data_IF_840028199737
#
_entry.id   IF_840028199737
#
_cell.length_a   1.000
_cell.length_b   1.000
_cell.length_c   1.000
_cell.angle_alpha   90.00
_cell.angle_beta   90.00
_cell.angle_gamma   90.00
#
_symmetry.space_group_name_H-M   'P 1'
#
loop_
_entity.id
_entity.type
_entity.pdbx_description
1 polymer ?
#
# COMPACT_ATOMS: atom_id res chain seq x y z
N UNK A 1 25.27 35.35 -73.90
CA UNK A 1 25.79 35.44 -72.69
C UNK A 1 24.17 35.16 -72.66
N UNK A 2 24.30 33.93 -72.06
CA UNK A 2 22.55 33.41 -71.56
C UNK A 2 23.09 32.64 -70.42
N UNK A 3 22.15 32.98 -69.60
CA UNK A 3 22.48 32.29 -67.77
C UNK A 3 22.04 30.72 -67.86
N UNK A 4 22.44 29.88 -67.45
CA UNK A 4 22.14 29.04 -66.98
C UNK A 4 21.16 29.28 -65.54
N UNK A 5 19.99 28.98 -65.53
CA UNK A 5 19.22 28.93 -64.22
C UNK A 5 19.02 27.54 -63.53
N UNK A 6 19.98 26.84 -62.47
CA UNK A 6 19.66 25.76 -62.09
C UNK A 6 18.50 25.75 -61.06
N UNK A 7 17.87 24.33 -61.35
CA UNK A 7 16.67 24.43 -60.26
C UNK A 7 16.96 23.85 -58.85
N UNK A 8 17.18 23.91 -57.57
CA UNK A 8 17.25 23.82 -56.45
C UNK A 8 16.32 23.05 -56.44
N UNK A 9 16.02 21.44 -56.39
CA UNK A 9 15.03 20.79 -55.76
C UNK A 9 15.12 20.39 -54.24
N UNK A 10 14.50 21.22 -53.49
CA UNK A 10 14.11 21.23 -51.75
C UNK A 10 13.42 20.15 -51.40
N UNK A 11 14.44 18.65 -51.13
CA UNK A 11 13.27 17.65 -50.67
C UNK A 11 13.26 17.61 -49.32
N UNK A 12 11.97 18.06 -48.90
CA UNK A 12 11.55 17.99 -46.65
C UNK A 12 11.29 17.05 -46.44
N UNK A 13 11.68 16.34 -45.94
CA UNK A 13 12.31 15.01 -45.54
C UNK A 13 10.90 15.63 -44.02
N UNK A 14 10.01 15.03 -44.05
CA UNK A 14 9.39 15.24 -42.68
C UNK A 14 9.24 13.62 -42.19
N UNK A 15 10.53 13.96 -40.88
CA UNK A 15 10.45 12.58 -40.14
C UNK A 15 8.99 12.96 -39.40
N UNK A 16 8.32 11.79 -39.28
CA UNK A 16 7.02 11.39 -38.91
C UNK A 16 7.59 10.73 -37.83
N UNK A 17 8.25 11.00 -36.59
CA UNK A 17 8.47 10.00 -34.98
C UNK A 17 6.89 9.67 -35.26
N UNK A 18 7.22 8.25 -35.01
CA UNK A 18 6.14 7.70 -34.79
C UNK A 18 6.70 7.54 -33.03
N UNK A 19 6.03 8.21 -32.20
CA UNK A 19 5.54 7.33 -30.76
C UNK A 19 4.85 6.18 -30.74
N UNK A 20 5.80 5.54 -30.73
CA UNK A 20 5.33 3.85 -30.41
C UNK A 20 4.69 4.32 -29.03
N UNK A 21 3.64 4.12 -29.11
CA UNK A 21 2.87 4.10 -27.12
C UNK A 21 3.23 3.20 -26.54
N UNK A 22 4.14 3.52 -25.26
CA UNK A 22 4.85 1.98 -24.43
C UNK A 22 3.57 1.18 -24.60
N UNK A 23 3.61 -0.22 -24.75
CA UNK A 23 2.64 -1.14 -24.98
C UNK A 23 2.63 -2.05 -23.24
N UNK A 24 1.46 -1.41 -22.72
CA UNK A 24 0.24 -1.69 -21.22
C UNK A 24 1.36 -2.97 -21.20
N UNK A 25 1.98 -2.83 -19.59
CA UNK A 25 2.66 -4.09 -18.95
C UNK A 25 0.97 -4.95 -18.28
N UNK A 26 1.24 -5.76 -17.97
CA UNK A 26 0.17 -6.85 -17.33
C UNK A 26 1.03 -7.11 -16.48
N UNK A 27 0.18 -7.43 -15.37
CA UNK A 27 0.66 -7.95 -13.99
C UNK A 27 0.34 -8.87 -13.05
N UNK A 28 0.08 -10.06 -12.71
CA UNK A 28 -0.74 -10.73 -12.14
C UNK A 28 -0.27 -10.73 -10.62
N UNK A 29 -1.34 -10.38 -9.71
CA UNK A 29 -0.88 -9.89 -8.35
C UNK A 29 -1.71 -11.27 -7.38
N UNK A 30 -1.26 -11.88 -6.97
CA UNK A 30 -2.01 -12.45 -5.39
C UNK A 30 -1.39 -12.01 -4.16
N UNK A 31 -2.13 -11.23 -3.68
CA UNK A 31 -2.03 -10.73 -2.44
C UNK A 31 -2.55 -12.05 -0.83
N UNK A 32 -1.59 -11.87 -0.10
CA UNK A 32 -2.11 -12.90 1.09
C UNK A 32 -2.43 -12.13 2.37
N UNK A 33 -3.40 -11.61 2.68
CA UNK A 33 -3.55 -10.65 3.93
C UNK A 33 -4.71 -10.59 4.50
N UNK A 34 -4.90 -9.15 4.90
CA UNK A 34 -5.97 -8.48 6.05
C UNK A 34 -6.56 -7.60 5.62
N UNK A 35 -7.46 -6.77 5.86
CA UNK A 35 -7.78 -5.33 5.80
C UNK A 35 -6.67 -4.70 5.44
N UNK A 36 -5.73 -4.12 5.61
CA UNK A 36 -4.32 -3.97 5.42
C UNK A 36 -4.23 -3.72 3.98
N UNK A 37 -4.04 -5.12 3.35
CA UNK A 37 -3.96 -5.51 1.81
C UNK A 37 -4.82 -4.92 0.91
N UNK A 38 -6.22 -5.23 1.52
CA UNK A 38 -7.30 -4.47 0.60
C UNK A 38 -7.36 -2.95 0.92
N UNK A 39 -6.92 -2.62 1.76
CA UNK A 39 -7.30 -0.51 1.87
C UNK A 39 -5.92 -0.55 1.23
N UNK A 40 -4.43 -0.99 0.93
CA UNK A 40 -3.88 -0.56 0.32
C UNK A 40 -3.40 -0.77 -0.76
N UNK A 41 -4.33 -1.60 -1.56
CA UNK A 41 -4.97 -2.32 -2.92
C UNK A 41 -6.83 -1.29 -3.44
N UNK A 42 -6.66 -0.75 -2.44
CA UNK A 42 -8.42 -0.18 -2.86
C UNK A 42 -7.99 0.71 -4.33
N UNK A 43 -7.30 1.88 -4.88
CA UNK A 43 -7.48 2.44 -5.79
C UNK A 43 -6.80 1.88 -6.51
N UNK A 44 -5.94 0.73 -6.50
CA UNK A 44 -4.38 -0.07 -7.46
C UNK A 44 -4.93 -0.12 -8.88
N UNK A 45 -6.32 -1.42 -9.25
CA UNK A 45 -7.01 -1.24 -10.29
C UNK A 45 -6.89 0.24 -11.43
N UNK A 46 -7.61 1.37 -10.44
CA UNK A 46 -7.73 2.56 -10.97
C UNK A 46 -6.12 3.50 -11.75
N UNK A 47 -5.44 3.22 -11.10
CA UNK A 47 -4.07 3.77 -11.12
C UNK A 47 -3.19 3.24 -12.12
N UNK A 48 -3.58 1.88 -12.02
CA UNK A 48 -3.18 1.01 -13.48
C UNK A 48 -3.58 1.55 -14.42
N UNK A 49 -5.17 1.36 -14.83
CA UNK A 49 -5.59 1.32 -15.94
C UNK A 49 -5.28 2.96 -16.03
N UNK A 50 -5.72 4.16 -15.47
CA UNK A 50 -4.58 5.45 -15.75
C UNK A 50 -3.12 4.98 -16.00
N UNK A 51 -2.60 4.49 -15.74
CA UNK A 51 -0.89 4.29 -16.05
C UNK A 51 -0.64 3.38 -17.75
N UNK A 52 -2.19 3.29 -18.11
CA UNK A 52 -2.27 2.27 -19.53
C UNK A 52 -1.31 0.69 -19.00
N UNK A 53 -1.82 0.23 -17.78
CA UNK A 53 -1.50 -0.98 -17.79
C UNK A 53 -2.82 -1.64 -17.39
N UNK A 54 -2.30 -3.12 -17.15
CA UNK A 54 -3.44 -4.11 -16.54
C UNK A 54 -2.95 -4.73 -15.57
N UNK A 55 -3.88 -4.67 -14.52
CA UNK A 55 -3.73 -6.04 -13.34
C UNK A 55 -4.93 -6.85 -13.03
N UNK A 56 -4.30 -8.09 -13.06
CA UNK A 56 -4.88 -9.16 -12.85
C UNK A 56 -4.80 -9.55 -10.94
N UNK A 57 -5.54 -9.31 -10.01
CA UNK A 57 -5.38 -9.47 -8.99
C UNK A 57 -6.58 -10.09 -7.89
N UNK A 58 -5.77 -11.04 -7.30
CA UNK A 58 -6.57 -11.90 -6.26
C UNK A 58 -6.20 -11.52 -5.43
N UNK A 59 -7.18 -11.28 -4.31
CA UNK A 59 -6.90 -10.54 -3.10
C UNK A 59 -7.73 -12.10 -1.88
N UNK A 60 -6.45 -12.49 -1.09
CA UNK A 60 -7.07 -12.97 -0.22
C UNK A 60 -7.10 -12.24 1.42
N UNK A 61 -8.21 -12.00 1.52
CA UNK A 61 -8.32 -11.23 2.59
C UNK A 61 -9.41 -11.98 4.06
N UNK A 62 -8.76 -11.97 5.07
CA UNK A 62 -9.06 -12.60 5.93
C UNK A 62 -8.75 -11.13 7.20
N UNK A 63 -10.38 -11.35 7.67
CA UNK A 63 -9.85 -9.78 9.01
C UNK A 63 -8.63 -10.12 9.98
N UNK A 64 -8.09 -9.08 10.15
CA UNK A 64 -7.10 -9.17 11.33
C UNK A 64 -5.98 -10.57 11.11
N UNK A 65 -6.12 -11.32 10.12
CA UNK A 65 -4.86 -12.59 10.15
C UNK A 65 -3.75 -12.09 9.87
N UNK A 66 -2.99 -12.93 11.32
CA UNK A 66 -1.51 -12.95 11.18
C UNK A 66 -0.76 -13.51 10.01
N UNK A 67 0.67 -13.17 9.64
CA UNK A 67 1.64 -14.55 9.13
C UNK A 67 1.41 -15.89 9.62
N UNK A 68 1.09 -16.23 10.73
CA UNK A 68 0.65 -17.46 11.70
C UNK A 68 -0.66 -18.09 10.95
N UNK A 69 -1.71 -16.86 11.07
CA UNK A 69 -2.92 -17.99 10.77
C UNK A 69 -2.84 -18.27 8.80
N UNK A 70 -2.22 -17.68 8.59
CA UNK A 70 -1.76 -18.12 7.30
C UNK A 70 -1.12 -19.33 6.60
N UNK A 71 -0.07 -19.31 7.42
CA UNK A 71 0.89 -20.45 7.11
C UNK A 71 0.52 -21.40 7.84
N UNK A 72 -0.75 -21.55 9.23
CA UNK A 72 -1.12 -22.89 9.80
C UNK A 72 -1.92 -23.44 8.88
N UNK A 73 -3.27 -22.41 8.19
CA UNK A 73 -3.62 -22.72 7.05
C UNK A 73 -3.20 -23.33 5.77
N UNK A 74 -1.67 -23.28 5.50
CA UNK A 74 -0.75 -23.50 4.28
C UNK A 74 -0.96 -24.81 4.68
N UNK A 75 -0.32 -25.07 6.08
CA UNK A 75 0.34 -26.60 6.35
C UNK A 75 -0.60 -27.75 6.15
N UNK A 76 -1.55 -26.97 7.02
CA UNK A 76 -3.42 -27.52 6.75
C UNK A 76 -3.89 -28.14 5.67
N UNK A 77 -3.82 -27.53 4.55
CA UNK A 77 -4.31 -26.97 3.84
C UNK A 77 -5.69 -26.27 3.56
N UNK A 78 -5.81 -25.99 4.66
CA UNK A 78 -7.38 -25.17 5.29
C UNK A 78 -7.68 -24.22 4.06
N UNK A 79 -9.11 -23.86 4.30
CA UNK A 79 -9.92 -23.19 3.33
C UNK A 79 -9.98 -21.59 3.23
N UNK A 80 -10.04 -20.83 2.88
CA UNK A 80 -10.35 -19.05 3.11
C UNK A 80 -12.31 -19.21 2.89
N UNK A 81 -12.54 -18.53 3.34
CA UNK A 81 -14.00 -18.08 2.92
C UNK A 81 -14.22 -17.87 1.37
N UNK A 82 -13.61 -18.32 0.41
CA UNK A 82 -13.75 -18.18 -0.71
C UNK A 82 -14.10 -19.83 -1.19
N UNK A 83 -13.38 -20.41 -0.31
CA UNK A 83 -13.77 -22.18 -0.53
C UNK A 83 -12.21 -22.67 -1.30
N UNK A 84 -11.21 -22.07 -1.21
CA UNK A 84 -10.16 -22.52 -1.69
C UNK A 84 -8.72 -22.34 -0.76
N UNK A 85 -8.30 -23.62 -0.67
CA UNK A 85 -7.00 -23.29 -0.16
C UNK A 85 -5.95 -22.28 -0.47
N UNK A 86 -4.58 -22.11 0.34
CA UNK A 86 -3.74 -21.10 -0.56
C UNK A 86 -3.21 -22.32 -1.21
N UNK A 87 -3.06 -23.13 -1.42
CA UNK A 87 -2.21 -23.86 -2.51
C UNK A 87 -3.19 -23.79 -3.87
N UNK A 88 -4.57 -23.77 -4.13
CA UNK A 88 -5.44 -23.49 -5.25
C UNK A 88 -5.45 -22.24 -5.22
N UNK A 89 -5.36 -21.40 -4.64
CA UNK A 89 -5.19 -19.49 -4.71
C UNK A 89 -3.60 -19.42 -5.91
N UNK A 90 -2.46 -20.28 -5.38
CA UNK A 90 -1.13 -20.07 -5.65
C UNK A 90 -1.02 -20.95 -7.45
N UNK A 91 -1.87 -21.91 -7.41
CA UNK A 91 -1.54 -22.66 -8.84
C UNK A 91 -2.68 -22.27 -9.96
N UNK A 92 -3.57 -21.18 -8.98
CA UNK A 92 -5.05 -20.52 -10.21
C UNK A 92 -4.38 -19.24 -11.44
N UNK A 93 -3.14 -19.21 -11.12
CA UNK A 93 -2.61 -18.45 -12.31
C UNK A 93 -1.24 -18.88 -12.52
N UNK A 94 -0.54 -18.02 -13.41
CA UNK A 94 0.82 -17.69 -13.45
C UNK A 94 1.37 -16.31 -13.35
N UNK A 95 1.01 -16.24 -11.72
CA UNK A 95 1.30 -15.38 -10.57
C UNK A 95 2.95 -14.63 -10.83
N UNK A 96 2.80 -13.31 -11.77
CA UNK A 96 3.94 -12.88 -11.70
C UNK A 96 4.80 -11.87 -10.15
N UNK A 97 3.27 -11.60 -8.88
CA UNK A 97 4.24 -11.38 -7.59
C UNK A 97 3.10 -12.06 -7.15
N UNK A 98 3.65 -12.70 -5.45
CA UNK A 98 2.64 -13.20 -4.44
C UNK A 98 3.52 -12.19 -3.20
N UNK A 99 2.48 -11.70 -2.03
CA UNK A 99 2.70 -10.66 -1.23
C UNK A 99 2.28 -11.64 0.31
N UNK A 100 3.25 -10.91 1.38
CA UNK A 100 2.80 -11.52 2.55
C UNK A 100 2.40 -9.61 3.41
N UNK A 101 1.95 -9.95 4.54
CA UNK A 101 1.91 -9.11 5.21
C UNK A 101 2.06 -9.80 7.17
N UNK A 102 2.21 -9.12 7.58
CA UNK A 102 1.91 -9.62 9.13
C UNK A 102 0.63 -8.14 9.60
N UNK A 103 -0.42 -8.83 10.50
CA UNK A 103 -1.41 -8.48 11.29
C UNK A 103 -0.34 -6.97 12.13
N UNK A 104 -1.50 -5.79 11.74
CA UNK A 104 -1.23 -4.74 12.29
C UNK A 104 -1.15 -4.69 13.54
N UNK A 105 -1.28 -5.14 14.35
CA UNK A 105 -1.35 -5.06 16.22
C UNK A 105 0.25 -5.58 16.17
N UNK A 106 0.47 -6.33 15.52
CA UNK A 106 1.62 -7.32 15.71
C UNK A 106 3.28 -6.69 14.67
N UNK A 107 2.76 -6.01 14.43
CA UNK A 107 3.69 -5.32 12.80
C UNK A 107 4.86 -4.84 13.61
N UNK A 108 4.93 -4.72 14.65
CA UNK A 108 5.86 -3.50 15.25
C UNK A 108 7.63 -4.86 15.71
N UNK A 109 6.84 -6.33 16.01
CA UNK A 109 7.59 -7.33 16.88
C UNK A 109 8.04 -8.32 15.91
N UNK A 110 9.60 -8.31 15.85
CA UNK A 110 9.63 -9.25 14.75
C UNK A 110 9.95 -10.70 15.11
N UNK A 111 9.38 -10.88 16.40
CA UNK A 111 9.22 -12.18 16.90
C UNK A 111 8.07 -12.94 16.33
N UNK A 112 7.16 -12.43 16.06
CA UNK A 112 5.57 -12.99 15.51
C UNK A 112 5.75 -13.20 14.32
N UNK A 113 6.91 -12.53 13.26
CA UNK A 113 7.08 -12.97 11.89
C UNK A 113 7.49 -14.41 11.45
N UNK A 114 8.67 -14.64 12.51
CA UNK A 114 9.39 -16.20 12.39
C UNK A 114 8.60 -17.09 13.21
N UNK A 115 8.40 -18.54 12.91
CA UNK A 115 9.05 -19.14 11.64
C UNK A 115 8.21 -18.55 10.39
N UNK A 116 6.91 -18.15 10.89
CA UNK A 116 5.79 -18.22 9.94
C UNK A 116 5.75 -17.37 8.21
N UNK A 117 6.91 -16.56 8.27
CA UNK A 117 7.33 -15.62 7.38
C UNK A 117 7.90 -16.58 6.54
N UNK A 118 8.75 -17.15 7.15
CA UNK A 118 9.71 -17.78 6.00
C UNK A 118 8.91 -19.58 5.68
N UNK A 119 8.12 -20.10 6.93
CA UNK A 119 6.86 -20.84 5.97
C UNK A 119 5.96 -20.80 4.84
N UNK A 120 5.67 -19.16 4.72
CA UNK A 120 4.79 -18.97 3.71
C UNK A 120 5.82 -18.76 2.65
N UNK A 121 6.81 -18.01 2.93
CA UNK A 121 7.96 -17.90 1.79
C UNK A 121 7.93 -19.18 1.00
N UNK A 122 8.32 -20.25 1.84
CA UNK A 122 8.49 -21.78 1.35
C UNK A 122 7.90 -22.72 0.67
N UNK A 123 6.38 -22.26 1.10
CA UNK A 123 5.35 -22.87 0.67
C UNK A 123 4.44 -21.58 -1.01
N UNK A 124 5.00 -20.98 -0.81
CA UNK A 124 4.83 -19.87 -2.02
C UNK A 124 5.82 -20.35 -3.10
N UNK A 125 6.95 -20.46 -2.83
CA UNK A 125 8.05 -20.88 -4.01
C UNK A 125 7.83 -22.48 -4.15
N UNK A 126 6.99 -23.10 -3.88
CA UNK A 126 6.63 -24.82 -3.95
C UNK A 126 5.53 -24.79 -4.98
N UNK A 127 4.41 -24.07 -4.66
CA UNK A 127 3.36 -24.20 -5.60
C UNK A 127 3.28 -22.78 -6.90
N UNK A 128 4.07 -21.73 -6.56
CA UNK A 128 4.06 -20.90 -7.49
C UNK A 128 5.50 -20.51 -7.62
N UNK A 129 6.60 -21.14 -8.14
CA UNK A 129 7.79 -21.29 -8.16
C UNK A 129 8.30 -19.78 -9.04
N UNK A 130 7.52 -19.62 -10.25
CA UNK A 130 7.66 -18.23 -10.74
C UNK A 130 7.29 -17.03 -10.26
N UNK A 131 6.80 -17.16 -9.26
CA UNK A 131 6.30 -15.65 -8.47
C UNK A 131 7.36 -15.01 -7.69
N UNK A 132 7.34 -13.83 -8.08
CA UNK A 132 8.48 -13.31 -7.19
C UNK A 132 7.76 -12.16 -5.78
N UNK A 133 8.23 -12.84 -4.85
CA UNK A 133 7.96 -12.71 -2.90
C UNK A 133 7.79 -11.28 -3.00
N UNK A 134 7.50 -10.41 -2.55
CA UNK A 134 6.97 -9.28 -1.84
C UNK A 134 6.62 -9.18 -0.74
N UNK A 135 7.09 -8.47 0.40
CA UNK A 135 6.43 -8.06 1.29
C UNK A 135 5.76 -6.75 1.80
N UNK A 136 4.58 -6.86 1.55
CA UNK A 136 4.20 -5.37 2.06
C UNK A 136 3.98 -4.91 3.47
N UNK A 137 4.84 -3.32 3.43
CA UNK A 137 4.82 -2.91 4.73
C UNK A 137 3.72 -2.17 5.27
N UNK A 138 2.91 -2.42 6.38
CA UNK A 138 1.84 -2.07 6.89
C UNK A 138 2.39 -0.86 7.24
N UNK A 139 1.30 0.33 8.12
CA UNK A 139 1.56 1.59 8.62
C UNK A 139 1.25 1.87 10.32
N UNK A 140 1.99 2.53 10.45
CA UNK A 140 1.34 2.71 12.33
C UNK A 140 0.24 3.48 12.45
N UNK A 141 -0.62 3.17 13.22
CA UNK A 141 -1.52 3.68 14.08
C UNK A 141 -1.65 5.48 13.92
N UNK A 142 -2.62 5.93 13.54
CA UNK A 142 -2.88 7.71 14.28
C UNK A 142 -2.34 7.88 15.38
N UNK A 143 -1.78 8.69 15.48
CA UNK A 143 -1.13 9.28 16.49
C UNK A 143 -1.95 9.79 17.78
N UNK A 144 -3.08 9.72 17.83
CA UNK A 144 -4.22 9.64 19.03
C UNK A 144 -5.26 8.37 18.94
N UNK A 145 -4.74 7.42 18.15
CA UNK A 145 -5.61 6.56 18.68
C UNK A 145 -5.27 5.87 19.82
N UNK A 146 -6.28 5.21 20.14
CA UNK A 146 -6.59 4.51 21.85
C UNK A 146 -5.51 3.92 22.40
N UNK A 147 -4.98 3.15 21.64
CA UNK A 147 -3.93 2.30 22.03
C UNK A 147 -2.57 3.17 22.43
N UNK A 148 -2.47 4.27 21.78
CA UNK A 148 -1.31 5.45 22.54
C UNK A 148 -1.51 6.00 23.72
N UNK A 149 -2.89 6.43 24.02
CA UNK A 149 -3.60 6.81 25.49
C UNK A 149 -3.71 6.09 26.67
N UNK A 150 -3.86 4.85 26.51
CA UNK A 150 -3.77 4.33 27.02
C UNK A 150 -2.55 2.73 26.91
N UNK A 151 -1.29 3.08 26.94
CA UNK A 151 -0.24 1.98 26.47
C UNK A 151 -0.20 0.36 27.43
N UNK A 152 -0.16 -0.68 26.34
CA UNK A 152 -0.16 -1.62 27.25
C UNK A 152 1.00 -1.63 28.14
N UNK A 153 1.04 -2.08 29.60
CA UNK A 153 2.30 -2.04 29.81
C UNK A 153 2.90 -3.46 29.60
N UNK A 154 2.70 -4.35 29.03
CA UNK A 154 3.03 -5.56 28.45
C UNK A 154 5.07 -4.55 27.42
N UNK A 155 6.15 -5.43 28.28
CA UNK A 155 7.36 -4.99 27.23
C UNK A 155 6.97 -5.44 25.99
N UNK A 156 7.97 -4.30 25.05
CA UNK A 156 8.49 -4.16 23.24
C UNK A 156 6.91 -3.96 23.41
N UNK A 157 5.52 -3.55 23.84
CA UNK A 157 4.51 -2.87 22.72
C UNK A 157 5.08 -1.14 22.63
N UNK A 158 4.76 -0.87 21.04
CA UNK A 158 5.45 0.83 21.15
C UNK A 158 3.73 1.70 21.99
N UNK A 159 4.75 2.76 22.66
CA UNK A 159 3.39 3.41 23.01
C UNK A 159 3.07 4.85 22.30
N UNK A 160 4.36 5.33 21.41
CA UNK A 160 3.30 6.30 20.00
C UNK A 160 3.73 5.89 19.24
N UNK A 161 3.09 6.46 18.15
CA UNK A 161 3.01 6.00 16.40
C UNK A 161 4.61 6.16 15.79
N UNK A 162 5.21 6.91 16.51
CA UNK A 162 6.83 7.01 16.01
C UNK A 162 7.65 5.87 16.47
N UNK A 163 7.43 5.19 17.31
CA UNK A 163 7.67 4.24 17.58
C UNK A 163 7.38 3.05 17.07
N UNK A 164 6.02 2.71 16.96
CA UNK A 164 5.39 2.16 16.53
C UNK A 164 5.74 1.92 15.01
N UNK A 165 5.91 2.74 14.39
CA UNK A 165 6.47 3.06 13.02
C UNK A 165 8.23 2.46 12.92
N UNK A 166 8.81 2.55 13.90
CA UNK A 166 10.14 2.18 14.36
C UNK A 166 10.42 0.91 14.43
N UNK A 167 9.79 0.27 14.79
CA UNK A 167 9.12 -0.98 15.27
C UNK A 167 9.27 -1.84 14.20
N UNK A 168 7.86 -1.17 13.44
CA UNK A 168 7.34 -1.72 12.01
C UNK A 168 8.65 -1.82 10.73
N UNK A 169 9.14 -0.86 10.68
CA UNK A 169 9.77 -0.60 9.80
C UNK A 169 11.22 -1.68 10.18
N UNK A 170 11.62 -1.75 11.11
CA UNK A 170 12.81 -2.72 11.48
C UNK A 170 12.41 -3.91 10.78
N UNK A 171 10.89 -4.74 11.61
CA UNK A 171 10.43 -5.97 11.39
C UNK A 171 10.55 -6.06 10.03
N UNK A 172 9.91 -5.37 9.37
CA UNK A 172 9.70 -5.40 7.75
C UNK A 172 10.94 -5.74 6.96
N UNK A 173 11.63 -4.62 7.33
CA UNK A 173 13.39 -4.64 6.53
C UNK A 173 14.19 -6.01 6.82
N UNK A 174 13.96 -6.54 8.21
CA UNK A 174 14.96 -7.43 8.17
C UNK A 174 14.13 -8.74 7.92
N UNK A 175 12.62 -8.95 7.92
CA UNK A 175 12.24 -10.00 7.47
C UNK A 175 12.36 -9.99 5.70
N UNK A 176 12.26 -9.29 4.98
CA UNK A 176 12.37 -9.00 3.57
C UNK A 176 13.87 -9.33 3.46
N UNK A 177 14.76 -8.62 4.22
CA UNK A 177 15.84 -9.42 3.65
C UNK A 177 16.20 -10.98 3.89
N UNK A 178 15.75 -11.60 5.16
CA UNK A 178 15.57 -12.62 5.50
C UNK A 178 15.50 -13.74 4.44
N UNK A 179 13.97 -12.93 3.97
CA UNK A 179 13.74 -13.89 2.59
C UNK A 179 13.92 -13.48 1.61
N UNK A 180 14.83 -13.03 1.20
CA UNK A 180 15.50 -12.07 -0.34
C UNK A 180 14.25 -11.71 -1.10
N UNK A 181 13.61 -10.86 0.03
CA UNK A 181 11.90 -10.06 -0.88
C UNK A 181 12.58 -8.95 -1.10
N UNK A 182 11.63 -8.05 -1.69
CA UNK A 182 11.69 -6.79 -2.01
C UNK A 182 10.58 -6.46 -1.22
N UNK A 183 10.35 -4.95 -0.35
CA UNK A 183 9.74 -4.48 0.15
C UNK A 183 8.30 -3.72 -0.53
N UNK A 184 7.84 -3.73 -0.44
CA UNK A 184 6.40 -2.45 -0.70
C UNK A 184 6.37 -1.24 1.12
N UNK A 185 6.94 -0.43 0.28
CA UNK A 185 6.59 0.64 1.50
C UNK A 185 5.94 1.83 1.84
N UNK A 186 4.76 0.93 1.66
CA UNK A 186 3.47 1.59 2.29
C UNK A 186 3.92 2.26 3.84
N UNK A 187 3.77 1.82 4.30
CA UNK A 187 4.09 2.37 6.29
C UNK A 187 5.49 3.19 5.70
N UNK A 188 6.68 3.33 5.36
CA UNK A 188 7.37 4.18 5.19
C UNK A 188 6.17 5.68 4.41
N UNK A 189 5.80 5.47 3.41
CA UNK A 189 4.81 6.82 2.90
C UNK A 189 4.02 7.31 3.51
N UNK A 190 3.19 6.41 4.84
CA UNK A 190 2.39 6.85 5.46
C UNK A 190 2.80 7.49 6.53
N UNK A 191 4.10 7.50 7.20
CA UNK A 191 4.66 7.79 8.22
C UNK A 191 5.19 9.18 7.72
N UNK A 192 5.57 9.52 6.38
CA UNK A 192 6.12 10.62 6.18
C UNK A 192 5.26 11.54 5.49
N UNK A 193 4.13 11.18 5.07
CA UNK A 193 2.86 12.19 5.27
C UNK A 193 2.00 12.64 6.37
N UNK A 194 2.28 11.70 7.27
CA UNK A 194 1.65 11.99 8.79
C UNK A 194 2.70 12.70 9.55
N UNK A 195 3.71 13.02 9.13
CA UNK A 195 4.71 13.60 10.24
C UNK A 195 5.32 14.93 9.06
N UNK A 196 4.58 14.90 8.02
CA UNK A 196 5.02 16.49 7.43
C UNK A 196 4.20 17.48 7.87
N UNK A 197 5.07 18.22 8.12
CA UNK A 197 4.87 19.66 8.89
C UNK A 197 3.67 20.44 8.36
N UNK A 198 3.20 20.48 7.29
CA UNK A 198 2.27 21.14 6.83
C UNK A 198 1.05 20.64 6.44
N UNK A 199 1.26 19.41 5.59
CA UNK A 199 0.12 18.37 5.44
C UNK A 199 -0.21 17.74 6.65
N UNK A 200 0.83 17.33 7.11
CA UNK A 200 0.29 15.56 8.47
C UNK A 200 -0.84 16.11 9.01
N UNK A 201 -1.74 15.21 9.42
CA UNK A 201 -3.41 15.33 10.31
C UNK A 201 -2.58 15.79 11.78
N UNK A 202 -3.07 16.52 12.65
CA UNK A 202 -3.00 17.08 13.89
C UNK A 202 -4.28 16.94 14.69
N UNK A 203 -3.90 16.12 16.11
CA UNK A 203 -5.43 16.31 16.85
C UNK A 203 -6.05 17.44 17.11
N UNK A 204 -7.52 17.77 17.12
CA UNK A 204 -8.20 18.65 17.36
C UNK A 204 -8.25 18.59 18.98
N UNK A 205 -7.41 19.75 19.64
CA UNK A 205 -7.98 19.58 20.94
C UNK A 205 -8.77 20.36 21.93
N UNK A 206 -9.71 20.77 20.65
CA UNK A 206 -10.54 21.91 21.07
C UNK A 206 -12.01 21.19 20.89
N UNK A 207 -12.57 20.07 20.07
CA UNK A 207 -13.55 19.13 20.47
C UNK A 207 -13.97 18.60 22.11
N UNK A 208 -15.24 19.20 21.83
CA UNK A 208 -15.54 18.71 23.53
C UNK A 208 -16.51 16.99 23.02
N UNK A 209 -15.20 16.29 22.87
CA UNK A 209 -15.58 14.66 22.93
C UNK A 209 -17.25 13.93 24.35
N UNK A 210 -16.85 15.38 25.26
CA UNK A 210 -18.04 14.90 26.30
C UNK A 210 -19.26 15.20 25.49
N UNK A 211 -19.51 15.97 25.36
CA UNK A 211 -21.01 15.91 25.04
C UNK A 211 -21.18 16.30 23.28
N UNK A 212 -20.33 15.81 22.64
CA UNK A 212 -20.26 15.42 21.41
C UNK A 212 -21.60 14.54 20.85
N UNK A 213 -22.63 15.15 19.68
CA UNK A 213 -23.94 14.35 19.27
C UNK A 213 -23.75 14.47 18.13
N UNK A 214 -24.34 13.47 17.31
CA UNK A 214 -24.01 13.20 15.31
C UNK A 214 -24.75 14.98 14.99
N UNK A 215 -24.15 15.21 13.87
CA UNK A 215 -23.60 14.24 13.30
C UNK A 215 -21.78 15.10 13.04
N UNK A 216 -21.69 15.50 14.88
CA UNK A 216 -20.81 16.81 15.07
C UNK A 216 -19.10 15.42 15.28
N UNK A 217 -18.32 15.35 14.68
CA UNK A 217 -16.67 14.72 14.56
C UNK A 217 -15.65 15.89 14.49
N UNK A 218 -14.28 15.42 15.57
CA UNK A 218 -13.17 16.59 15.60
C UNK A 218 -12.82 17.02 14.19
N UNK A 219 -12.05 17.97 13.81
CA UNK A 219 -11.74 18.37 12.81
C UNK A 219 -10.03 16.81 12.41
N UNK A 220 -10.30 16.66 11.11
CA UNK A 220 -9.81 15.37 10.42
C UNK A 220 -9.12 15.60 9.22
N UNK A 221 -8.67 16.71 8.89
CA UNK A 221 -8.55 16.91 7.81
C UNK A 221 -6.92 16.44 7.66
N UNK A 222 -6.37 15.90 6.44
CA UNK A 222 -5.45 15.01 6.28
C UNK A 222 -5.48 14.02 6.79
N UNK A 223 -6.37 13.43 7.78
CA UNK A 223 -6.10 12.06 8.45
C UNK A 223 -6.07 10.57 6.73
N UNK A 224 -5.09 9.83 6.91
CA UNK A 224 -4.41 8.66 6.31
C UNK A 224 -5.51 7.62 7.02
N UNK A 225 -5.99 7.88 7.88
CA UNK A 225 -6.86 6.69 8.71
C UNK A 225 -8.34 7.48 8.82
N UNK A 226 -9.07 6.10 8.98
CA UNK A 226 -10.70 6.56 9.03
C UNK A 226 -11.03 7.96 10.32
N UNK A 227 -10.41 6.96 11.18
CA UNK A 227 -10.39 8.25 12.56
C UNK A 227 -11.78 7.77 13.28
N UNK A 228 -12.57 9.22 13.67
CA UNK A 228 -13.43 9.62 13.86
C UNK A 228 -14.40 9.36 13.61
N UNK A 229 -15.68 8.37 13.69
CA UNK A 229 -17.04 8.47 13.36
C UNK A 229 -17.95 8.00 14.14
N UNK A 230 -19.40 8.33 13.71
CA UNK A 230 -20.97 7.51 14.15
C UNK A 230 -20.59 6.25 14.28
N UNK A 231 -21.56 5.39 14.44
CA UNK A 231 -21.92 4.46 13.92
C UNK A 231 -22.93 4.03 15.51
N UNK A 232 -24.31 3.38 15.14
CA UNK A 232 -25.67 3.16 15.73
C UNK A 232 -25.61 4.54 16.88
N UNK A 233 -25.69 5.73 16.62
CA UNK A 233 -25.04 6.60 17.59
C UNK A 233 -24.28 6.70 18.65
N UNK A 234 -23.09 6.07 18.49
CA UNK A 234 -21.92 5.60 19.56
C UNK A 234 -20.73 6.50 18.61
N UNK A 235 -19.80 7.30 19.01
CA UNK A 235 -18.76 7.81 18.62
C UNK A 235 -18.05 7.02 18.82
N UNK A 236 -16.85 6.33 17.87
CA UNK A 236 -15.79 5.29 17.78
C UNK A 236 -14.93 6.31 16.83
N UNK A 237 -13.35 4.99 17.31
CA UNK A 237 -12.16 5.75 16.90
C UNK A 237 -11.88 4.47 15.80
N UNK A 238 -11.49 4.64 14.53
CA UNK A 238 -10.47 3.91 14.12
C UNK A 238 -9.42 4.46 13.06
N UNK A 239 -8.10 4.60 14.36
CA UNK A 239 -6.92 5.17 13.54
C UNK A 239 -5.96 4.13 13.49
N UNK A 240 -6.30 2.86 12.70
CA UNK A 240 -5.45 1.68 11.96
C UNK A 240 -6.29 1.69 10.68
N UNK A 241 -7.17 1.54 10.42
CA UNK A 241 -7.47 1.36 8.66
C UNK A 241 -7.80 2.61 8.27
N UNK A 242 -7.16 2.66 6.78
CA UNK A 242 -6.73 3.75 5.94
C UNK A 242 -8.57 4.10 5.69
N UNK A 243 -8.80 6.00 5.53
CA UNK A 243 -9.14 6.74 4.80
C UNK A 243 -8.96 6.35 3.41
N UNK A 244 -9.65 7.51 2.76
CA UNK A 244 -9.57 7.68 1.02
C UNK A 244 -8.03 7.49 0.77
N UNK A 245 -7.89 9.19 1.54
CA UNK A 245 -6.36 9.43 1.40
C UNK A 245 -4.91 8.36 1.56
N UNK A 246 -5.64 7.49 2.89
CA UNK A 246 -4.66 6.29 3.00
C UNK A 246 -4.75 5.21 1.80
N UNK A 247 -5.92 4.67 1.58
CA UNK A 247 -6.24 4.26 0.74
C UNK A 247 -5.07 4.35 -0.63
N UNK A 248 -5.21 5.95 -1.24
CA UNK A 248 -4.85 6.00 -2.52
C UNK A 248 -3.09 6.53 -1.94
N UNK A 249 -2.82 6.42 -0.96
CA UNK A 249 -1.27 6.85 -0.58
C UNK A 249 -0.75 5.39 -0.66
N UNK A 250 -1.36 4.30 -0.08
CA UNK A 250 -0.82 2.68 -0.19
C UNK A 250 -1.00 2.29 -1.58
N UNK A 251 -1.58 2.46 -2.80
CA UNK A 251 -2.34 2.21 -4.17
C UNK A 251 -1.15 2.96 -4.61
N UNK A 252 -0.52 4.53 -4.77
CA UNK A 252 0.81 5.04 -5.65
C UNK A 252 1.90 4.49 -4.97
N UNK A 253 2.11 4.07 -3.68
CA UNK A 253 3.35 2.74 -3.38
C UNK A 253 3.42 1.54 -4.15
N UNK A 254 1.89 0.94 -4.35
CA UNK A 254 2.10 -0.06 -4.92
C UNK A 254 2.48 -0.14 -6.39
N UNK A 255 1.29 1.02 -7.04
CA UNK A 255 1.80 1.05 -8.12
C UNK A 255 3.38 1.09 -8.52
N UNK A 256 3.75 2.16 -8.11
CA UNK A 256 5.09 2.39 -8.76
C UNK A 256 6.41 0.97 -8.26
N UNK A 257 5.67 0.68 -7.26
CA UNK A 257 6.43 -0.84 -6.60
C UNK A 257 6.49 -1.79 -7.68
N UNK A 258 5.19 -2.10 -8.51
CA UNK A 258 5.25 -3.28 -9.39
C UNK A 258 5.77 -2.58 -10.36
N UNK A 259 4.88 -1.43 -10.96
CA UNK A 259 5.08 -1.51 -12.76
C UNK A 259 6.65 -0.56 -12.94
N UNK A 260 7.27 0.17 -11.84
CA UNK A 260 8.41 0.69 -11.87
C UNK A 260 8.70 2.04 -12.30
N UNK A 261 7.01 2.46 -12.23
CA UNK A 261 6.93 3.88 -13.42
C UNK A 261 6.11 4.56 -11.78
N UNK A 262 6.48 5.85 -12.05
CA UNK A 262 6.43 6.99 -11.22
C UNK A 262 5.41 7.06 -11.06
N UNK A 263 4.79 7.51 -10.06
CA UNK A 263 3.23 7.55 -9.69
C UNK A 263 2.79 9.08 -10.10
N UNK A 264 3.74 9.97 -9.99
CA UNK A 264 3.78 11.58 -10.12
C UNK A 264 3.13 11.70 -11.79
N UNK A 265 1.76 12.38 -11.57
CA UNK A 265 1.05 12.51 -12.37
C UNK A 265 0.67 11.96 -12.97
N UNK A 266 0.12 10.33 -12.36
CA UNK A 266 -1.18 9.66 -12.79
C UNK A 266 -2.46 10.88 -12.48
N UNK A 267 -3.10 10.35 -13.33
CA UNK A 267 -4.31 11.63 -13.89
C UNK A 267 -5.60 10.84 -12.89
N UNK A 268 -5.37 9.75 -12.35
CA UNK A 268 -6.57 9.17 -11.43
C UNK A 268 -6.44 10.03 -10.00
N UNK A 269 -7.74 10.40 -9.79
CA UNK A 269 -7.63 10.77 -8.59
C UNK A 269 -9.21 10.23 -7.77
N UNK A 270 -8.99 9.80 -6.81
CA UNK A 270 -10.29 9.47 -5.96
C UNK A 270 -11.36 10.42 -5.60
N UNK A 271 -12.62 10.03 -5.62
CA UNK A 271 -13.14 11.01 -4.70
C UNK A 271 -13.31 11.32 -3.34
N UNK A 272 -13.27 12.53 -3.24
CA UNK A 272 -13.32 13.38 -2.09
C UNK A 272 -11.76 13.93 -1.53
N UNK A 273 -10.66 13.92 -2.63
CA UNK A 273 -9.25 14.46 -2.63
C UNK A 273 -9.52 15.79 -3.74
N UNK A 274 -8.75 16.64 -3.24
CA UNK A 274 -8.45 17.75 -4.48
C UNK A 274 -7.38 17.31 -4.94
N UNK A 275 -6.95 18.44 -6.02
CA UNK A 275 -5.88 18.13 -6.84
C UNK A 275 -4.21 18.01 -5.95
N UNK A 276 -4.77 19.29 -5.25
CA UNK A 276 -3.35 19.22 -3.93
C UNK A 276 -2.64 18.44 -3.43
N UNK A 277 -4.16 17.70 -2.84
CA UNK A 277 -3.75 16.04 -1.82
C UNK A 277 -3.20 15.23 -2.55
N UNK A 278 -3.94 15.03 -3.93
CA UNK A 278 -3.60 14.22 -4.67
C UNK A 278 -2.07 14.48 -5.17
N UNK A 279 -1.67 15.90 -5.59
CA UNK A 279 -0.11 15.60 -5.83
C UNK A 279 0.78 15.01 -4.65
N UNK A 280 0.67 15.65 -3.53
CA UNK A 280 1.54 15.56 -2.00
C UNK A 280 1.43 14.02 -1.94
N UNK A 281 0.00 13.55 -2.36
CA UNK A 281 0.36 12.21 -1.72
C UNK A 281 1.12 11.27 -3.01
N UNK A 282 1.10 11.73 -4.17
CA UNK A 282 1.88 10.52 -5.26
C UNK A 282 3.41 11.09 -5.00
N UNK A 283 3.72 12.24 -4.73
CA UNK A 283 5.00 12.50 -4.35
C UNK A 283 5.60 11.74 -3.22
N UNK A 284 4.78 11.53 -2.21
CA UNK A 284 4.77 11.35 -1.13
C UNK A 284 5.52 9.80 -1.11
N UNK A 285 4.56 8.71 -1.99
CA UNK A 285 4.78 7.49 -2.15
C UNK A 285 5.73 7.50 -3.58
N UNK A 286 6.33 8.15 -4.23
CA UNK A 286 7.40 8.23 -5.05
C UNK A 286 8.93 8.07 -3.92
N UNK A 287 8.87 9.25 -2.96
CA UNK A 287 9.79 9.25 -2.11
C UNK A 287 9.76 8.17 -1.86
N UNK A 288 8.45 7.77 -1.01
CA UNK A 288 8.90 6.51 -0.05
C UNK A 288 9.87 5.10 -1.41
N UNK A 289 9.17 5.16 -2.14
CA UNK A 289 9.70 3.88 -3.30
C UNK A 289 11.13 4.48 -3.42
N UNK A 290 11.82 5.54 -3.61
CA UNK A 290 12.85 5.73 -4.18
C UNK A 290 13.84 5.58 -2.77
N UNK A 291 13.94 5.90 -1.63
CA UNK A 291 14.00 5.73 -0.63
C UNK A 291 14.58 4.29 0.09
N UNK A 292 13.98 3.50 -0.87
CA UNK A 292 14.19 1.83 -0.45
C UNK A 292 14.65 1.05 -1.92
N UNK A 293 14.89 0.97 -2.77
CA UNK A 293 15.56 1.17 -3.80
C UNK A 293 17.27 1.15 -3.52
#
# INVERSE_FOLDING_TARGET
MKLIVGRILLCLLFAVGSLAAAEGKTIRLLTIGNSFSRDATRYLPDLVKAGGHELIHRPIVVGGASLQLHAEKAATNGLYASGRSLRQELESEPWDYVTIQQASIKSHDIATYRPFAEQLRDYIKKYAPSATLLVHQTWAYRCDDPRFRAPSSKSGEPRTQAEMYAGLKNAYRAIAAELGARLIPVGNAFYLADTDPRWGYRPDTAFDFKNATPPALPHQHHSLHIGWRWKDGKLGMDGHHASVAGQYLGACVWYETLYGESVVGNRFAPPGLDADDVRFLQETAHRAVKANE
#
